data_IF_967388390032
#
_entry.id   IF_967388390032
#
_cell.length_a   1.000
_cell.length_b   1.000
_cell.length_c   1.000
_cell.angle_alpha   90.00
_cell.angle_beta   90.00
_cell.angle_gamma   90.00
#
_symmetry.space_group_name_H-M   'P 1'
#
loop_
_entity.id
_entity.type
_entity.pdbx_description
1 polymer ?
#
# COMPACT_ATOMS: atom_id res chain seq x y z
N UNK A 1 19.22 -36.84 1.25
CA UNK A 1 18.77 -35.02 1.07
C UNK A 1 18.68 -34.23 0.17
N UNK A 2 17.35 -34.63 -0.09
CA UNK A 2 17.43 -33.73 -1.53
C UNK A 2 16.04 -32.89 -2.09
N UNK A 3 15.85 -32.01 -2.45
CA UNK A 3 14.84 -31.30 -3.16
C UNK A 3 13.63 -32.18 -3.54
N UNK A 4 13.74 -33.45 -4.44
CA UNK A 4 13.43 -34.32 -5.03
C UNK A 4 13.09 -35.10 -4.10
N UNK A 5 12.57 -35.44 -2.86
CA UNK A 5 11.90 -36.05 -1.54
C UNK A 5 10.70 -36.43 -1.77
N UNK A 6 9.85 -37.64 -2.01
CA UNK A 6 8.37 -37.77 -1.56
C UNK A 6 7.66 -37.22 -0.31
N UNK A 7 8.78 -36.52 0.90
CA UNK A 7 8.20 -36.21 2.07
C UNK A 7 8.83 -34.78 2.00
N UNK A 8 9.66 -33.81 0.84
CA UNK A 8 10.30 -32.86 1.01
C UNK A 8 9.06 -31.45 0.72
N UNK A 9 8.28 -30.82 1.16
CA UNK A 9 7.86 -29.56 0.85
C UNK A 9 8.77 -28.63 0.75
N UNK A 10 8.54 -28.22 -0.48
CA UNK A 10 9.34 -26.90 -1.05
C UNK A 10 8.34 -25.91 -0.83
N UNK A 11 8.90 -24.81 0.26
CA UNK A 11 8.47 -23.40 0.51
C UNK A 11 9.56 -22.47 0.10
N UNK A 12 8.46 -21.62 -0.03
CA UNK A 12 9.39 -20.29 -0.73
C UNK A 12 8.59 -18.90 -0.41
N UNK A 13 9.31 -18.04 -0.40
CA UNK A 13 8.48 -16.45 -0.29
C UNK A 13 7.60 -16.12 -1.52
N UNK A 14 6.60 -15.90 -1.36
CA UNK A 14 6.07 -15.19 -2.93
C UNK A 14 6.65 -13.66 -2.94
N UNK A 15 6.96 -13.31 -4.11
CA UNK A 15 7.55 -12.04 -4.00
C UNK A 15 6.86 -11.44 -5.04
N UNK A 16 5.88 -10.49 -5.03
CA UNK A 16 5.10 -9.67 -5.67
C UNK A 16 6.56 -8.58 -6.33
N UNK A 17 7.00 -8.74 -7.10
CA UNK A 17 8.03 -7.95 -8.47
C UNK A 17 7.62 -6.38 -8.74
N UNK A 18 6.29 -6.60 -8.97
CA UNK A 18 5.83 -5.43 -9.49
C UNK A 18 4.65 -4.74 -8.42
N UNK A 19 4.36 -3.72 -8.35
CA UNK A 19 3.14 -3.02 -7.84
C UNK A 19 2.46 -2.23 -8.71
N UNK A 20 0.85 -1.48 -9.08
CA UNK A 20 0.79 -0.43 -9.72
C UNK A 20 0.84 0.40 -8.95
N UNK A 21 1.84 1.72 -9.47
CA UNK A 21 2.30 2.59 -9.01
C UNK A 21 1.25 3.86 -9.94
N UNK A 22 -0.15 3.99 -8.43
CA UNK A 22 -0.69 4.97 -8.66
C UNK A 22 0.07 6.47 -8.66
N UNK A 23 -0.20 7.42 -9.39
CA UNK A 23 0.05 8.66 -9.01
C UNK A 23 -1.20 9.38 -8.32
N UNK A 24 -0.40 9.95 -7.25
CA UNK A 24 -0.89 10.43 -5.95
C UNK A 24 -0.58 11.90 -5.41
N UNK A 25 -1.25 12.80 -5.31
CA UNK A 25 -0.88 14.00 -4.61
C UNK A 25 -0.06 13.73 -2.58
N UNK A 26 0.25 14.77 -2.62
CA UNK A 26 1.28 14.82 -1.24
C UNK A 26 0.01 14.33 -0.06
N UNK A 27 -1.05 14.92 -0.42
CA UNK A 27 -1.80 14.15 0.44
C UNK A 27 -2.86 12.34 0.53
N UNK A 28 -1.92 11.78 -0.61
CA UNK A 28 -2.32 10.49 -1.07
C UNK A 28 -3.08 10.41 -1.69
N UNK A 29 -4.25 11.36 -2.41
CA UNK A 29 -5.37 11.37 -3.43
C UNK A 29 -4.56 11.02 -4.58
N UNK A 30 -5.39 10.14 -5.44
CA UNK A 30 -5.98 9.92 -6.88
C UNK A 30 -6.26 11.15 -7.99
N UNK A 31 -5.97 10.93 -8.81
CA UNK A 31 -6.96 11.67 -9.84
C UNK A 31 -8.24 11.49 -9.75
N UNK A 32 -8.92 10.99 -9.20
CA UNK A 32 -10.33 10.70 -8.45
C UNK A 32 -10.18 11.76 -7.55
N UNK A 33 -11.46 12.75 -7.60
CA UNK A 33 -11.67 13.55 -6.70
C UNK A 33 -12.11 12.28 -5.13
N UNK A 34 -11.61 13.06 -4.28
CA UNK A 34 -12.26 12.47 -2.70
C UNK A 34 -11.64 10.81 -2.86
N UNK A 35 -10.93 10.14 -3.96
CA UNK A 35 -10.25 8.70 -3.54
C UNK A 35 -8.86 8.72 -3.71
N UNK A 36 -8.38 8.28 -2.52
CA UNK A 36 -7.20 7.92 -1.84
C UNK A 36 -6.44 6.75 -1.78
N UNK A 37 -5.13 6.47 -2.35
CA UNK A 37 -4.80 5.27 -2.51
C UNK A 37 -3.60 5.42 -1.13
N UNK A 38 -3.03 4.34 -0.58
CA UNK A 38 -2.06 4.59 0.31
C UNK A 38 -1.41 3.03 0.77
N UNK A 39 -0.04 2.52 1.15
CA UNK A 39 0.22 1.34 1.56
C UNK A 39 0.44 0.70 0.16
N UNK A 40 1.38 -0.77 -0.25
CA UNK A 40 2.30 -0.90 -0.78
C UNK A 40 1.40 -1.52 -1.90
N UNK A 41 0.15 -2.03 -1.28
CA UNK A 41 -0.70 -2.21 -3.21
C UNK A 41 -0.59 -1.01 -3.83
N UNK A 42 -0.84 -0.12 -3.36
CA UNK A 42 -1.12 1.62 -4.44
C UNK A 42 0.54 1.87 -4.90
N UNK A 43 1.88 1.03 -4.38
CA UNK A 43 2.74 0.78 -4.95
C UNK A 43 3.62 2.42 -4.27
N UNK A 44 2.85 2.81 -3.17
CA UNK A 44 3.24 3.69 -2.64
C UNK A 44 4.60 3.53 -1.74
N UNK A 45 4.61 2.72 -0.83
CA UNK A 45 5.43 2.26 0.59
C UNK A 45 5.91 0.77 -0.06
N UNK A 46 6.59 -0.01 0.78
CA UNK A 46 7.13 -1.40 0.60
C UNK A 46 7.57 -2.05 2.11
N UNK A 47 6.47 -1.35 3.10
CA UNK A 47 6.28 -1.83 4.46
C UNK A 47 5.30 -1.67 5.20
N UNK A 48 5.14 -2.17 6.66
CA UNK A 48 4.13 -2.07 7.22
C UNK A 48 4.14 -0.34 7.72
N UNK A 49 5.37 0.13 8.11
CA UNK A 49 5.63 1.39 8.89
C UNK A 49 5.63 2.54 7.92
N UNK A 50 5.90 2.39 6.17
CA UNK A 50 5.68 3.08 5.67
C UNK A 50 4.25 3.32 5.24
N UNK A 51 3.32 2.18 4.63
CA UNK A 51 2.07 1.96 4.65
C UNK A 51 1.27 2.42 6.07
N UNK A 52 1.91 2.37 7.16
CA UNK A 52 1.15 3.11 8.39
C UNK A 52 1.23 4.55 8.17
N UNK A 53 2.22 4.91 8.01
CA UNK A 53 2.32 6.93 7.60
C UNK A 53 1.70 7.33 6.71
N UNK A 54 1.55 6.15 5.19
CA UNK A 54 0.61 6.76 4.31
C UNK A 54 -0.85 6.93 5.07
N UNK A 55 -1.49 6.23 5.64
CA UNK A 55 -2.71 6.07 6.05
C UNK A 55 -2.70 7.34 7.16
N UNK A 56 -1.86 7.21 7.76
CA UNK A 56 -2.36 8.46 8.68
C UNK A 56 -2.13 10.17 8.07
N UNK A 57 -1.18 10.30 6.75
CA UNK A 57 -1.45 11.48 5.87
C UNK A 57 -2.80 11.53 5.17
N UNK A 58 -3.49 10.58 4.37
CA UNK A 58 -4.46 10.46 3.87
C UNK A 58 -5.59 10.78 4.78
N UNK A 59 -5.81 10.06 6.10
CA UNK A 59 -6.44 10.42 7.04
C UNK A 59 -6.74 11.96 7.73
N UNK A 60 -5.36 12.58 7.54
CA UNK A 60 -5.51 13.75 8.19
C UNK A 60 -5.90 14.53 7.00
N UNK A 61 -5.41 14.21 5.65
CA UNK A 61 -6.28 15.12 4.99
C UNK A 61 -7.72 14.97 4.58
N UNK A 62 -8.29 13.93 4.62
CA UNK A 62 -9.83 13.93 4.99
C UNK A 62 -10.43 14.50 5.93
N UNK A 63 -10.17 14.04 7.07
CA UNK A 63 -10.49 14.93 8.39
C UNK A 63 -10.35 16.68 8.10
N UNK A 64 -9.46 17.46 7.52
CA UNK A 64 -9.58 18.71 7.82
C UNK A 64 -10.34 18.95 6.48
N UNK A 65 -10.77 18.64 4.87
CA UNK A 65 -11.38 18.59 4.25
C UNK A 65 -13.02 18.16 4.82
N UNK A 66 -13.30 17.61 5.99
CA UNK A 66 -14.35 17.13 6.23
C UNK A 66 -15.20 18.62 7.35
N UNK A 67 -14.00 19.21 7.75
CA UNK A 67 -14.12 20.28 8.51
C UNK A 67 -14.23 21.85 8.12
N UNK A 68 -14.09 21.42 6.85
CA UNK A 68 -14.44 22.84 5.85
C UNK A 68 -15.63 22.76 4.77
N UNK A 69 -16.31 21.62 5.31
CA UNK A 69 -17.49 21.10 4.73
C UNK A 69 -18.74 21.44 5.83
N UNK A 70 -18.55 21.99 6.95
CA UNK A 70 -19.32 22.37 7.77
C UNK A 70 -19.20 24.12 7.85
#
# INVERSE_FOLDING_TARGET
PGVYGRHTLLYGVEVKLYSNRLDVTAEMQTEVTNLFAIGDGAGITRGLLQASTSGIIAGRAIAERLKGRE
#
